data_IF_130463578683
#
_entry.id   IF_130463578683
#
_cell.length_a   1.000
_cell.length_b   1.000
_cell.length_c   1.000
_cell.angle_alpha   90.00
_cell.angle_beta   90.00
_cell.angle_gamma   90.00
#
_symmetry.space_group_name_H-M   'P 1'
#
loop_
_entity.id
_entity.type
_entity.pdbx_description
1 polymer ?
#
# COMPACT_ATOMS: atom_id res chain seq x y z
N UNK A 1 8.61 -4.71 10.81
CA UNK A 1 8.60 -3.17 11.26
C UNK A 1 7.69 -2.41 11.39
N UNK A 2 7.44 -2.29 12.39
CA UNK A 2 6.31 -1.42 13.92
C UNK A 2 5.87 0.07 13.24
N UNK A 3 6.50 0.68 12.21
CA UNK A 3 6.48 1.45 11.50
C UNK A 3 5.46 1.63 10.01
N UNK A 4 5.44 0.29 9.85
CA UNK A 4 4.44 -0.55 8.67
C UNK A 4 3.44 -0.62 9.10
N UNK A 5 3.66 -1.56 10.37
CA UNK A 5 1.95 -2.15 10.58
C UNK A 5 1.05 -0.58 11.17
N UNK A 6 1.66 0.01 11.98
CA UNK A 6 0.82 1.30 12.90
C UNK A 6 0.47 2.19 11.47
N UNK A 7 1.52 2.07 10.26
CA UNK A 7 0.83 3.21 9.11
C UNK A 7 -0.39 2.20 8.49
N UNK A 8 -0.17 1.10 8.02
CA UNK A 8 -1.12 0.38 7.28
C UNK A 8 -2.56 -0.06 8.02
N UNK A 9 -2.75 0.25 9.55
CA UNK A 9 -3.19 -0.28 10.07
C UNK A 9 -4.60 1.02 10.30
N UNK A 10 -4.80 1.81 9.06
CA UNK A 10 -5.31 2.85 8.29
C UNK A 10 -5.38 4.20 9.79
N UNK A 11 -4.17 4.41 10.17
CA UNK A 11 -3.65 5.62 10.57
C UNK A 11 -2.50 6.65 9.89
N UNK A 12 -2.25 5.98 8.36
CA UNK A 12 -1.37 7.12 7.76
C UNK A 12 -0.11 6.96 8.63
N UNK A 13 0.84 7.76 7.85
CA UNK A 13 2.36 8.18 7.91
C UNK A 13 2.75 9.02 9.11
N UNK A 14 1.35 9.78 9.42
CA UNK A 14 1.58 10.87 10.29
C UNK A 14 2.01 10.10 11.82
N UNK A 15 0.77 9.25 12.16
CA UNK A 15 0.76 8.70 13.54
C UNK A 15 1.79 8.01 14.01
N UNK A 16 2.76 7.40 12.82
CA UNK A 16 3.91 7.00 13.40
C UNK A 16 4.78 7.28 13.09
N UNK A 17 4.66 8.54 12.70
CA UNK A 17 5.70 10.07 13.30
C UNK A 17 5.87 10.28 14.30
N UNK A 18 4.29 10.60 15.01
CA UNK A 18 3.96 11.41 16.17
C UNK A 18 4.47 10.27 17.82
N UNK A 19 3.58 9.36 17.15
CA UNK A 19 4.04 8.17 17.99
C UNK A 19 5.73 8.13 18.27
N UNK A 20 6.60 7.75 17.34
CA UNK A 20 7.66 7.38 17.68
C UNK A 20 8.54 8.40 17.47
N UNK A 21 8.24 9.64 17.30
CA UNK A 21 9.12 10.97 17.28
C UNK A 21 10.01 10.99 16.28
N UNK A 22 10.18 10.73 15.27
CA UNK A 22 10.57 10.52 14.32
C UNK A 22 10.12 11.64 13.11
N UNK A 23 11.02 11.72 11.82
CA UNK A 23 10.64 13.05 11.14
C UNK A 23 9.86 12.03 9.91
N UNK A 24 8.57 12.86 9.24
CA UNK A 24 8.02 12.15 8.08
C UNK A 24 8.55 11.05 7.42
N UNK A 25 9.89 11.76 7.02
CA UNK A 25 10.70 11.39 5.47
C UNK A 25 11.29 10.24 6.10
N UNK A 26 11.98 10.00 7.29
CA UNK A 26 11.94 8.29 7.53
C UNK A 26 11.00 7.41 7.64
N UNK A 27 10.09 7.65 8.34
CA UNK A 27 8.60 7.09 8.06
C UNK A 27 8.49 6.56 6.68
N UNK A 28 8.24 7.41 5.44
CA UNK A 28 8.34 7.55 4.22
C UNK A 28 9.50 6.54 3.55
N UNK A 29 10.73 6.50 3.81
CA UNK A 29 11.79 5.55 3.83
C UNK A 29 11.71 4.09 4.38
N UNK A 30 11.27 4.37 5.30
CA UNK A 30 11.16 3.09 6.49
C UNK A 30 9.84 2.41 4.86
N UNK A 31 8.78 2.61 5.22
CA UNK A 31 7.83 2.15 4.01
C UNK A 31 8.15 1.97 2.53
N UNK A 32 9.13 2.89 1.99
CA UNK A 32 9.70 2.48 1.07
C UNK A 32 10.54 1.06 0.75
N UNK A 33 11.27 0.89 1.95
CA UNK A 33 12.45 -0.13 1.95
C UNK A 33 11.68 -1.28 2.75
N UNK A 34 10.32 -1.03 3.35
CA UNK A 34 9.37 -2.43 3.53
C UNK A 34 8.78 -3.03 2.21
N UNK A 35 9.24 -3.76 1.74
CA UNK A 35 9.35 -4.37 0.47
C UNK A 35 7.79 -4.66 0.07
N UNK A 36 6.79 -3.64 -0.37
CA UNK A 36 5.45 -3.57 -0.39
C UNK A 36 6.09 -4.02 -2.44
N UNK A 37 5.68 -5.64 -2.42
CA UNK A 37 5.20 -5.85 -3.85
C UNK A 37 3.78 -5.52 -4.10
N UNK A 38 3.91 -4.35 -4.45
CA UNK A 38 2.22 -3.92 -5.22
C UNK A 38 2.55 -4.22 -6.66
N UNK A 39 3.36 -4.16 -6.94
CA UNK A 39 3.60 -5.03 -8.78
C UNK A 39 4.33 -6.08 -8.78
N UNK A 40 3.76 -7.31 -9.25
CA UNK A 40 3.35 -8.29 -9.86
C UNK A 40 3.52 -9.76 -9.19
N UNK A 41 1.89 -9.55 -8.57
CA UNK A 41 1.11 -11.07 -8.95
C UNK A 41 1.84 -11.76 -10.01
N UNK A 42 2.77 -12.80 -9.82
CA UNK A 42 2.89 -13.42 -11.08
C UNK A 42 1.51 -14.07 -11.56
N UNK A 43 0.96 -13.57 -12.38
CA UNK A 43 -0.41 -14.18 -13.14
C UNK A 43 -0.02 -15.33 -13.42
N UNK A 44 -0.12 -16.26 -12.88
CA UNK A 44 -0.15 -17.41 -13.24
C UNK A 44 -1.30 -18.02 -13.55
N UNK A 45 -2.21 -17.60 -14.62
CA UNK A 45 -3.24 -18.66 -15.44
C UNK A 45 -4.84 -18.14 -14.92
N UNK A 46 -4.89 -16.74 -14.63
CA UNK A 46 -5.98 -16.55 -14.62
C UNK A 46 -6.79 -15.70 -15.51
N UNK A 47 -7.50 -16.23 -16.23
CA UNK A 47 -8.78 -15.55 -17.36
C UNK A 47 -9.41 -14.21 -16.36
N UNK A 48 -8.91 -13.45 -17.52
CA UNK A 48 -9.37 -12.50 -17.40
C UNK A 48 -10.59 -12.08 -18.98
N UNK A 49 -11.77 -11.99 -17.96
CA UNK A 49 -12.90 -11.84 -18.74
C UNK A 49 -12.91 -10.27 -19.25
N UNK A 50 -13.02 -9.25 -20.45
CA UNK A 50 -13.28 -8.46 -20.24
C UNK A 50 -15.07 -7.95 -19.93
N UNK A 51 -15.51 -7.65 -18.80
CA UNK A 51 -17.21 -7.24 -18.95
C UNK A 51 -16.88 -6.07 -19.77
N UNK A 52 -17.70 -5.82 -20.91
CA UNK A 52 -18.07 -4.81 -21.66
C UNK A 52 -19.89 -4.26 -20.97
N UNK A 53 -19.84 -2.89 -20.43
CA UNK A 53 -21.24 -2.23 -20.08
C UNK A 53 -22.11 -1.13 -21.37
N UNK A 54 -22.77 -2.24 -21.50
CA UNK A 54 -23.44 -1.30 -22.66
C UNK A 54 -24.24 -0.24 -21.58
N UNK A 55 -24.00 0.75 -21.83
CA UNK A 55 -24.90 1.82 -21.20
C UNK A 55 -25.86 2.38 -22.63
N UNK A 56 -26.89 2.11 -22.60
CA UNK A 56 -27.91 2.15 -23.12
C UNK A 56 -29.30 3.32 -22.40
N UNK A 57 -28.97 4.38 -22.64
CA UNK A 57 -30.05 5.47 -22.72
C UNK A 57 -30.20 6.90 -23.58
#
# INVERSE_FOLDING_TARGET
MRVFEMAFNGSGVRDPARVLKIGISTVIRALKNSRMRITSSPVAHADVALIYELDEQ
#
